data_IF_942681908080
#
_entry.id   IF_942681908080
#
_cell.length_a   1.000
_cell.length_b   1.000
_cell.length_c   1.000
_cell.angle_alpha   90.00
_cell.angle_beta   90.00
_cell.angle_gamma   90.00
#
_symmetry.space_group_name_H-M   'P 1'
#
loop_
_entity.id
_entity.type
_entity.pdbx_description
1 polymer ?
#
# COMPACT_ATOMS: atom_id res chain seq x y z
N UNK A 1 -1.96 24.28 -5.88
CA UNK A 1 -1.43 24.12 -4.92
C UNK A 1 -1.85 22.77 -3.93
N UNK A 2 -2.88 22.96 -3.14
CA UNK A 2 -3.59 22.40 -2.09
C UNK A 2 -3.54 20.80 -2.43
N UNK A 3 -3.97 20.55 -4.26
CA UNK A 3 -4.44 19.41 -4.60
C UNK A 3 -3.52 18.45 -4.57
N UNK A 4 -1.99 19.32 -5.41
CA UNK A 4 -0.97 18.40 -5.79
C UNK A 4 -0.24 17.81 -4.46
N UNK A 5 -0.10 19.19 -3.18
CA UNK A 5 0.58 18.41 -1.97
C UNK A 5 -0.47 17.20 -1.74
N UNK A 6 -1.71 17.51 -1.55
CA UNK A 6 -2.53 16.41 -0.68
C UNK A 6 -2.32 15.10 -1.55
N UNK A 7 -2.20 15.13 -3.02
CA UNK A 7 -1.59 13.75 -3.73
C UNK A 7 -0.22 13.43 -3.14
N UNK A 8 0.91 14.40 -3.43
CA UNK A 8 2.35 14.09 -2.51
C UNK A 8 1.97 13.31 -1.43
N UNK A 9 0.99 13.84 -0.56
CA UNK A 9 1.46 13.05 0.64
C UNK A 9 0.44 11.78 0.78
N UNK A 10 -0.59 11.41 -0.10
CA UNK A 10 -1.07 10.29 0.02
C UNK A 10 0.08 9.04 -0.55
N UNK A 11 0.73 9.64 -1.60
CA UNK A 11 1.45 8.93 -2.24
C UNK A 11 2.40 8.39 -1.11
N UNK A 12 3.04 9.45 -0.17
CA UNK A 12 4.03 9.38 1.09
C UNK A 12 3.45 8.53 1.80
N UNK A 13 2.28 8.19 2.14
CA UNK A 13 1.43 7.37 2.89
C UNK A 13 0.96 6.16 2.37
N UNK A 14 1.10 5.83 1.15
CA UNK A 14 1.03 4.60 0.93
C UNK A 14 2.53 4.00 0.68
N UNK A 15 3.49 5.14 0.42
CA UNK A 15 4.74 4.45 0.14
C UNK A 15 5.33 3.86 1.27
N UNK A 16 4.76 4.52 3.19
CA UNK A 16 5.15 3.82 3.83
C UNK A 16 4.30 2.70 4.62
N UNK A 17 3.25 2.43 4.08
CA UNK A 17 2.22 1.20 4.38
C UNK A 17 3.25 0.37 3.16
N UNK A 18 3.45 0.50 1.88
CA UNK A 18 4.43 -0.16 0.95
C UNK A 18 5.63 -0.62 1.17
N UNK A 19 6.31 -0.16 2.42
CA UNK A 19 7.87 0.07 2.63
C UNK A 19 8.37 -1.55 2.96
N UNK A 20 7.73 -2.31 3.80
CA UNK A 20 7.74 -3.48 4.27
C UNK A 20 7.84 -4.43 3.18
N UNK A 21 6.96 -4.32 2.29
CA UNK A 21 6.57 -4.95 1.02
C UNK A 21 8.08 -5.35 -0.07
N UNK A 22 8.85 -4.35 0.39
CA UNK A 22 9.63 -4.06 -1.48
C UNK A 22 11.06 -4.06 -0.12
N UNK A 23 11.46 -2.95 0.94
CA UNK A 23 12.16 -2.73 2.12
C UNK A 23 13.47 -2.89 1.20
N UNK A 24 13.89 -1.73 0.26
CA UNK A 24 14.93 -2.04 -1.13
C UNK A 24 15.06 0.03 -1.47
N UNK A 25 15.72 0.43 -1.45
CA UNK A 25 16.25 1.48 -1.86
C UNK A 25 15.39 1.90 -3.56
N UNK A 26 15.77 1.27 -4.62
CA UNK A 26 14.92 1.07 -5.50
C UNK A 26 13.63 1.37 -5.53
N UNK A 27 12.76 0.96 -4.86
CA UNK A 27 11.75 1.17 -4.50
C UNK A 27 10.99 2.64 -3.79
N UNK A 28 12.01 3.61 -3.35
CA UNK A 28 11.99 4.92 -3.02
C UNK A 28 12.29 5.35 -4.65
N UNK A 29 13.28 4.76 -5.88
CA UNK A 29 13.01 5.69 -6.56
C UNK A 29 12.17 5.25 -7.94
N UNK A 30 11.86 4.59 -7.92
CA UNK A 30 10.14 4.09 -8.78
C UNK A 30 9.23 5.11 -7.88
N UNK A 31 9.03 4.96 -6.66
CA UNK A 31 8.02 5.69 -6.34
C UNK A 31 8.00 6.79 -6.92
N UNK A 32 8.54 7.90 -6.31
CA UNK A 32 9.54 9.39 -6.47
C UNK A 32 9.55 9.26 -8.19
N UNK A 33 9.93 8.00 -8.79
CA UNK A 33 10.36 9.07 -10.33
C UNK A 33 8.52 8.59 -10.71
N UNK A 34 7.89 7.55 -10.62
CA UNK A 34 6.70 6.98 -11.60
C UNK A 34 5.61 8.27 -11.06
N UNK A 35 5.66 9.25 -9.80
CA UNK A 35 4.86 10.58 -9.71
C UNK A 35 5.56 11.43 -10.28
N UNK A 36 6.52 11.81 -10.51
CA UNK A 36 7.58 12.43 -10.99
C UNK A 36 7.04 12.65 -12.47
N UNK A 37 7.27 11.50 -13.29
CA UNK A 37 7.10 11.13 -14.55
C UNK A 37 5.55 11.57 -14.75
N UNK A 38 4.78 10.82 -13.95
CA UNK A 38 2.99 11.14 -14.48
C UNK A 38 2.84 12.47 -14.02
N UNK A 39 3.14 13.85 -13.50
CA UNK A 39 3.46 15.20 -13.37
C UNK A 39 3.76 15.77 -14.59
N UNK A 40 5.20 15.16 -14.87
CA UNK A 40 5.48 15.58 -16.18
C UNK A 40 4.44 15.48 -17.73
N UNK A 41 4.29 14.52 -17.72
CA UNK A 41 3.15 13.69 -18.72
C UNK A 41 1.82 14.80 -18.46
N UNK A 42 1.05 14.53 -17.71
CA UNK A 42 0.05 15.59 -17.11
C UNK A 42 0.07 16.76 -17.91
N UNK A 43 1.28 17.78 -17.04
CA UNK A 43 1.56 19.04 -17.41
C UNK A 43 1.36 19.64 -18.72
N UNK A 44 2.89 18.40 -19.71
CA UNK A 44 3.13 18.86 -20.44
C UNK A 44 2.24 18.45 -21.98
N UNK A 45 1.08 17.58 -21.81
CA UNK A 45 -0.13 17.01 -22.35
C UNK A 45 -0.71 18.39 -22.23
N UNK A 46 -1.72 18.71 -21.02
CA UNK A 46 -1.97 20.11 -20.77
C UNK A 46 -1.65 21.25 -21.75
N UNK A 47 -0.25 21.80 -21.22
CA UNK A 47 0.47 22.86 -21.97
C UNK A 47 0.37 22.93 -23.32
N UNK A 48 0.66 21.67 -24.02
CA UNK A 48 0.84 21.49 -25.64
C UNK A 48 -0.95 21.37 -26.05
N UNK A 49 -1.72 21.22 -25.25
CA UNK A 49 -3.25 20.85 -25.44
C UNK A 49 -3.28 19.59 -26.44
N UNK A 50 -2.68 18.80 -26.54
CA UNK A 50 -2.72 17.33 -27.03
C UNK A 50 -4.54 16.81 -26.50
N UNK A 51 -4.83 16.49 -28.01
CA UNK A 51 -5.96 15.62 -27.71
C UNK A 51 -6.42 14.48 -26.92
N UNK A 52 -6.86 13.70 -26.27
CA UNK A 52 -7.30 12.92 -25.81
C UNK A 52 -6.34 11.53 -26.04
N UNK A 53 -6.37 11.48 -27.36
CA UNK A 53 -5.81 9.80 -28.06
C UNK A 53 -4.09 9.86 -27.47
N UNK A 54 -4.19 11.08 -28.15
CA UNK A 54 -2.49 11.47 -28.25
C UNK A 54 -1.88 11.27 -26.66
N UNK A 55 -2.81 12.06 -25.73
CA UNK A 55 -2.44 11.95 -23.94
C UNK A 55 -2.50 11.05 -23.95
N UNK A 56 -3.28 10.02 -24.33
CA UNK A 56 -2.84 8.01 -23.95
C UNK A 56 -1.08 7.63 -24.86
N UNK A 57 -2.03 7.88 -25.75
CA UNK A 57 -0.44 7.31 -26.93
C UNK A 57 1.06 7.99 -25.46
N UNK A 58 0.94 9.05 -25.58
CA UNK A 58 2.55 10.00 -24.91
C UNK A 58 2.65 8.97 -23.51
N UNK A 59 1.46 8.93 -22.42
CA UNK A 59 1.44 8.27 -21.16
C UNK A 59 1.68 6.66 -21.30
N UNK A 60 1.35 5.74 -22.47
CA UNK A 60 1.70 4.84 -22.39
C UNK A 60 2.87 4.48 -23.10
N UNK A 61 3.74 5.28 -23.83
CA UNK A 61 4.98 5.35 -24.34
C UNK A 61 5.89 5.81 -23.34
N UNK A 62 5.89 7.43 -22.40
CA UNK A 62 6.29 7.49 -21.55
C UNK A 62 6.69 6.67 -20.38
N UNK A 63 5.11 5.79 -20.05
CA UNK A 63 5.43 4.64 -18.92
C UNK A 63 6.41 3.36 -18.97
N UNK A 64 6.24 3.30 -20.06
CA UNK A 64 7.23 2.16 -20.94
C UNK A 64 8.65 2.44 -20.81
N UNK A 65 8.55 3.69 -21.70
CA UNK A 65 10.14 4.14 -21.95
C UNK A 65 10.99 4.56 -20.37
N UNK A 66 10.19 5.15 -19.80
CA UNK A 66 11.04 5.39 -18.28
C UNK A 66 10.69 4.88 -17.09
N UNK A 67 9.66 4.08 -17.36
CA UNK A 67 8.94 2.87 -15.96
C UNK A 67 10.14 1.88 -16.23
N UNK A 68 10.58 1.61 -17.22
CA UNK A 68 11.98 -0.04 -17.36
C UNK A 68 12.74 0.17 -17.12
N UNK A 69 13.36 2.12 -17.20
CA UNK A 69 14.67 2.47 -16.33
C UNK A 69 14.58 2.59 -14.95
N UNK A 70 13.46 2.78 -14.53
CA UNK A 70 13.12 3.14 -13.04
C UNK A 70 13.18 2.19 -12.47
N UNK A 71 12.30 1.08 -12.81
CA UNK A 71 12.01 -0.41 -12.20
C UNK A 71 13.32 -1.25 -12.16
N UNK A 72 14.36 -0.87 -13.05
CA UNK A 72 15.58 -1.82 -12.81
C UNK A 72 16.60 -0.66 -12.80
N UNK A 73 16.75 0.20 -12.44
CA UNK A 73 17.60 0.66 -12.03
C UNK A 73 18.96 0.49 -11.69
N UNK A 74 18.92 -0.38 -10.61
CA UNK A 74 19.99 -1.37 -10.23
C UNK A 74 21.29 -2.03 -11.16
N UNK A 75 20.35 -2.27 -12.05
CA UNK A 75 20.71 -3.23 -13.37
C UNK A 75 21.26 -2.86 -14.72
N UNK A 76 21.52 -1.45 -14.68
CA UNK A 76 21.74 -0.63 -15.83
C UNK A 76 23.05 -0.70 -16.15
N UNK A 77 23.72 -1.81 -15.98
CA UNK A 77 25.36 -1.67 -16.19
C UNK A 77 25.92 -1.99 -17.61
N UNK A 78 24.90 -1.97 -18.84
CA UNK A 78 25.54 -2.26 -20.31
C UNK A 78 24.24 -2.15 -20.69
N UNK A 79 24.41 -2.26 -22.63
CA UNK A 79 23.48 -1.52 -23.59
C UNK A 79 22.45 -2.91 -23.48
N UNK A 80 22.78 -4.61 -22.74
CA UNK A 80 22.71 -5.49 -23.13
C UNK A 80 21.11 -5.31 -21.75
N UNK A 81 22.08 -4.54 -20.18
CA UNK A 81 20.92 -4.72 -19.54
C UNK A 81 19.73 -3.84 -19.93
N UNK A 82 19.54 -2.47 -20.61
CA UNK A 82 18.89 -1.76 -21.14
C UNK A 82 17.67 -3.00 -21.51
N UNK A 83 17.89 -3.22 -22.40
CA UNK A 83 17.21 -4.40 -23.51
C UNK A 83 16.47 -5.09 -22.51
N UNK A 84 16.91 -6.09 -21.86
CA UNK A 84 16.99 -6.27 -20.54
C UNK A 84 15.64 -5.82 -19.48
N UNK A 85 15.81 -4.96 -19.14
CA UNK A 85 14.92 -3.96 -18.47
C UNK A 85 13.59 -3.76 -19.02
N UNK A 86 13.93 -3.58 -20.72
CA UNK A 86 12.52 -3.12 -21.17
C UNK A 86 11.48 -4.70 -21.08
N UNK A 87 12.70 -5.82 -21.65
CA UNK A 87 11.54 -7.17 -21.53
C UNK A 87 10.92 -7.38 -20.20
N UNK A 88 12.07 -7.12 -19.37
CA UNK A 88 11.34 -7.33 -17.53
C UNK A 88 10.24 -6.18 -17.91
N UNK A 89 10.17 -5.19 -17.63
CA UNK A 89 8.68 -4.26 -17.85
C UNK A 89 7.78 -4.74 -18.10
N UNK A 90 8.23 -5.55 -19.39
CA UNK A 90 7.31 -6.28 -20.15
C UNK A 90 6.35 -7.20 -19.61
N UNK A 91 7.28 -8.36 -18.91
CA UNK A 91 7.08 -9.49 -18.08
C UNK A 91 6.30 -9.03 -17.20
N UNK A 92 6.60 -7.68 -16.10
CA UNK A 92 6.41 -7.15 -14.80
C UNK A 92 4.86 -6.70 -14.79
N UNK A 93 4.08 -6.14 -15.72
CA UNK A 93 3.10 -5.88 -16.42
C UNK A 93 2.26 -6.99 -16.05
N UNK A 94 2.62 -8.04 -16.10
CA UNK A 94 1.61 -9.52 -16.36
C UNK A 94 1.80 -10.70 -14.83
N UNK A 95 3.55 -10.89 -14.76
CA UNK A 95 4.10 -11.67 -14.31
C UNK A 95 4.06 -11.04 -12.92
N UNK A 96 4.25 -9.91 -12.65
CA UNK A 96 4.57 -9.28 -11.43
C UNK A 96 3.93 -8.65 -10.27
N UNK A 97 2.43 -9.10 -10.93
CA UNK A 97 1.53 -9.19 -10.03
C UNK A 97 1.23 -10.28 -9.29
N UNK A 98 1.58 -11.53 -9.93
CA UNK A 98 1.44 -13.26 -9.46
C UNK A 98 2.66 -12.95 -8.68
N UNK A 99 3.71 -12.63 -9.30
CA UNK A 99 5.14 -12.75 -8.00
C UNK A 99 5.42 -12.02 -7.21
N UNK A 100 4.76 -10.77 -6.97
CA UNK A 100 3.89 -10.40 -5.25
C UNK A 100 3.06 -10.63 -4.22
N UNK A 101 2.49 -11.76 -5.07
CA UNK A 101 1.90 -13.13 -4.28
C UNK A 101 2.55 -14.25 -3.85
N UNK A 102 3.33 -14.11 -4.51
CA UNK A 102 4.04 -15.76 -4.25
C UNK A 102 5.82 -15.61 -3.94
N UNK A 103 5.86 -14.73 -3.67
CA UNK A 103 7.75 -14.23 -3.13
C UNK A 103 7.65 -14.21 -1.93
N UNK A 104 8.90 -14.60 -0.64
CA UNK A 104 9.01 -14.23 0.37
C UNK A 104 9.39 -12.88 0.32
N UNK A 105 8.61 -11.97 1.24
CA UNK A 105 9.25 -10.93 2.01
C UNK A 105 10.27 -10.61 1.88
N UNK A 106 11.48 -9.13 2.00
CA UNK A 106 11.17 -8.33 0.93
C UNK A 106 11.01 -9.33 -0.14
N UNK A 107 10.49 -8.59 -1.12
CA UNK A 107 10.17 -8.83 -2.24
C UNK A 107 10.97 -7.69 -3.75
N UNK A 108 11.39 -6.56 -2.74
CA UNK A 108 12.05 -5.40 -3.63
C UNK A 108 13.40 -6.03 -3.96
N UNK A 109 13.89 -7.11 -3.68
CA UNK A 109 15.18 -7.43 -4.12
C UNK A 109 14.81 -8.75 -5.68
N UNK A 110 13.39 -9.00 -5.83
CA UNK A 110 13.20 -10.12 -7.15
C UNK A 110 13.00 -9.10 -8.39
N UNK A 111 12.78 -9.98 -9.20
CA UNK A 111 13.32 -9.48 -10.92
C UNK A 111 11.87 -8.99 -10.85
N UNK A 112 11.38 -7.66 -11.83
CA UNK A 112 9.61 -7.21 -12.11
C UNK A 112 8.94 -7.13 -11.45
N UNK A 113 9.38 -7.25 -9.79
CA UNK A 113 7.78 -7.21 -8.71
C UNK A 113 8.17 -5.46 -8.27
N UNK A 114 9.16 -4.56 -9.22
CA UNK A 114 8.56 -3.55 -8.28
C UNK A 114 7.53 -2.85 -9.86
N UNK A 115 7.40 -3.49 -10.69
CA UNK A 115 6.27 -3.04 -12.00
C UNK A 115 4.95 -2.84 -11.78
N UNK A 116 4.36 -3.47 -11.05
CA UNK A 116 2.72 -3.36 -9.92
C UNK A 116 2.82 -1.84 -9.56
N UNK A 117 4.17 -1.80 -8.71
CA UNK A 117 3.88 -0.72 -7.90
C UNK A 117 4.49 0.41 -8.82
N UNK A 118 4.83 0.87 -9.30
CA UNK A 118 5.03 1.20 -10.52
C UNK A 118 3.80 1.64 -11.01
N UNK A 119 3.49 1.10 -11.51
CA UNK A 119 2.17 1.37 -12.74
C UNK A 119 1.40 1.78 -11.47
N UNK A 120 0.63 1.61 -10.69
CA UNK A 120 -0.21 2.13 -9.86
C UNK A 120 -0.31 3.08 -9.40
N UNK A 121 1.32 3.57 -8.74
CA UNK A 121 1.52 5.08 -8.85
C UNK A 121 1.34 5.79 -9.79
N UNK A 122 2.09 5.68 -11.41
CA UNK A 122 2.31 6.00 -12.43
C UNK A 122 0.28 6.54 -12.81
N UNK A 123 -0.11 5.28 -12.59
CA UNK A 123 -1.32 5.46 -13.43
C UNK A 123 -2.15 6.55 -12.01
N UNK A 124 -2.35 5.99 -10.79
CA UNK A 124 -3.12 6.78 -10.12
C UNK A 124 -2.91 8.62 -10.34
N UNK A 125 -1.40 8.34 -10.23
CA UNK A 125 -1.20 9.78 -10.43
C UNK A 125 -1.46 10.76 -11.34
N UNK A 126 -1.29 10.36 -12.58
CA UNK A 126 -1.73 10.55 -13.26
C UNK A 126 -3.34 11.36 -14.41
N UNK A 127 -4.09 9.93 -13.85
CA UNK A 127 -5.38 9.92 -14.01
C UNK A 127 -6.10 10.98 -12.59
N UNK A 128 -5.62 10.73 -11.60
CA UNK A 128 -6.28 11.68 -10.71
C UNK A 128 -5.83 13.50 -10.71
N UNK A 129 -4.53 13.84 -11.70
CA UNK A 129 -3.93 15.01 -12.05
C UNK A 129 -5.10 14.98 -13.62
N UNK A 130 -5.23 14.18 -14.10
CA UNK A 130 -6.43 14.39 -15.69
C UNK A 130 -7.73 14.48 -15.47
N UNK A 131 -8.28 13.70 -13.78
CA UNK A 131 -9.53 14.07 -13.85
C UNK A 131 -10.10 14.98 -12.75
N UNK A 132 -8.38 16.15 -12.33
CA UNK A 132 -9.02 16.84 -11.19
C UNK A 132 -10.28 17.57 -11.58
N UNK A 133 -11.06 17.73 -12.48
CA UNK A 133 -12.09 18.53 -12.49
C UNK A 133 -13.07 17.93 -12.07
N UNK A 134 -13.25 16.41 -12.09
CA UNK A 134 -14.22 15.42 -11.30
C UNK A 134 -13.67 14.97 -10.06
N UNK A 135 -14.30 15.62 -8.98
CA UNK A 135 -13.69 15.62 -7.95
C UNK A 135 -13.39 13.99 -7.02
N UNK A 136 -14.54 13.25 -7.01
CA UNK A 136 -14.80 12.19 -6.86
C UNK A 136 -14.02 10.89 -7.39
N UNK A 137 -13.65 10.38 -8.95
CA UNK A 137 -12.73 10.00 -9.95
C UNK A 137 -11.43 10.52 -9.96
N UNK A 138 -11.22 11.47 -9.35
CA UNK A 138 -9.78 12.18 -8.93
C UNK A 138 -9.27 11.76 -7.82
N UNK A 139 -10.37 11.61 -6.86
CA UNK A 139 -9.63 11.10 -5.37
C UNK A 139 -10.17 9.35 -5.25
N UNK A 140 -11.35 8.78 -6.26
CA UNK A 140 -11.07 7.55 -6.25
C UNK A 140 -9.50 6.55 -7.17
N UNK A 141 -9.28 7.67 -8.52
CA UNK A 141 -8.00 6.93 -8.61
C UNK A 141 -7.10 7.33 -8.30
N UNK A 142 -6.90 8.56 -7.28
CA UNK A 142 -5.73 8.95 -6.95
C UNK A 142 -5.32 7.80 -5.48
N UNK A 143 -6.30 7.51 -5.04
CA UNK A 143 -6.58 6.40 -3.82
C UNK A 143 -5.72 4.80 -3.92
N UNK A 144 -5.76 4.76 -5.23
CA UNK A 144 -5.08 3.39 -5.78
C UNK A 144 -3.59 2.73 -5.12
N UNK A 145 -2.72 3.50 -5.27
CA UNK A 145 -1.41 3.92 -4.28
C UNK A 145 -1.81 3.00 -3.18
N UNK A 146 -2.39 3.94 -2.25
CA UNK A 146 -2.41 3.02 -0.61
C UNK A 146 -3.82 2.68 -0.67
N UNK A 147 -5.05 1.85 -1.67
CA UNK A 147 -4.93 0.65 -1.76
C UNK A 147 -4.46 -0.78 -2.24
N UNK A 148 -3.32 -0.91 -2.79
CA UNK A 148 -2.23 -1.61 -3.41
C UNK A 148 -1.67 -1.67 -2.32
N UNK A 149 -0.86 -0.68 -1.87
CA UNK A 149 -0.10 -0.57 -0.53
C UNK A 149 -0.45 -1.77 0.86
N UNK A 150 -2.15 -1.46 1.05
CA UNK A 150 -3.29 -2.15 1.82
C UNK A 150 -3.14 -3.29 1.60
N UNK A 151 -3.55 -4.05 0.38
CA UNK A 151 -4.17 -5.16 -0.43
C UNK A 151 -2.88 -5.96 -0.20
N UNK A 152 -1.71 -5.46 -0.58
CA UNK A 152 -0.60 -6.81 -0.52
C UNK A 152 0.51 -6.45 0.64
N UNK A 153 0.19 -5.72 1.88
CA UNK A 153 0.87 -5.16 3.21
C UNK A 153 -0.06 -6.37 4.11
N UNK A 154 1.01 -6.76 5.03
CA UNK A 154 0.65 -7.88 5.95
C UNK A 154 0.52 -7.14 6.92
N UNK A 155 -0.35 -7.17 7.96
CA UNK A 155 -0.74 -6.61 9.41
C UNK A 155 0.69 -6.61 10.46
N UNK A 156 1.11 -8.01 10.16
CA UNK A 156 2.24 -8.39 11.14
C UNK A 156 3.84 -7.50 10.62
N UNK A 157 4.04 -7.29 9.31
CA UNK A 157 5.28 -6.90 8.63
C UNK A 157 5.47 -5.30 9.14
N UNK A 158 4.49 -4.33 9.23
CA UNK A 158 4.39 -3.46 8.97
C UNK A 158 4.39 -2.42 10.23
N UNK A 159 4.14 -2.83 11.65
CA UNK A 159 3.98 -2.20 12.98
C UNK A 159 5.46 -1.45 13.08
N UNK A 160 5.59 -0.44 12.37
CA UNK A 160 6.08 0.80 13.64
C UNK A 160 4.90 0.85 14.62
N UNK A 161 5.40 0.27 15.76
CA UNK A 161 4.78 -0.55 16.96
C UNK A 161 4.67 0.93 18.13
N UNK A 162 4.30 2.19 17.97
CA UNK A 162 3.82 3.27 18.45
C UNK A 162 2.99 2.29 20.04
N UNK A 163 3.36 2.90 21.13
CA UNK A 163 3.10 1.67 22.24
C UNK A 163 1.32 2.30 22.20
N UNK A 164 0.32 0.84 21.87
CA UNK A 164 -0.78 1.45 21.90
C UNK A 164 -1.48 2.04 20.97
N UNK A 165 -1.11 1.97 19.81
CA UNK A 165 -1.64 2.81 18.44
C UNK A 165 -1.72 1.49 17.44
N UNK A 166 -2.64 0.77 17.04
CA UNK A 166 -2.99 0.17 15.82
C UNK A 166 -3.01 1.24 14.54
N UNK A 167 -1.78 1.60 14.03
CA UNK A 167 -0.96 1.99 13.04
C UNK A 167 -2.23 1.56 11.63
N UNK A 168 -2.91 0.53 11.28
CA UNK A 168 -3.49 0.01 10.18
C UNK A 168 -4.63 1.31 9.72
N UNK A 169 -5.53 1.35 11.08
CA UNK A 169 -6.41 2.41 11.11
C UNK A 169 -6.13 3.73 10.27
N UNK A 170 -5.02 4.10 11.07
CA UNK A 170 -4.51 5.70 10.95
C UNK A 170 -4.31 5.75 9.62
N UNK A 171 -3.46 4.55 8.79
CA UNK A 171 -3.54 4.74 7.18
C UNK A 171 -5.00 5.14 6.29
N UNK A 172 -5.75 4.29 6.92
CA UNK A 172 -7.23 4.52 6.53
C UNK A 172 -7.78 5.51 6.54
N UNK A 173 -7.85 6.24 7.38
CA UNK A 173 -8.42 7.55 8.33
C UNK A 173 -7.79 8.37 7.10
N UNK A 174 -6.45 8.09 7.15
CA UNK A 174 -5.56 9.67 6.21
C UNK A 174 -6.22 9.26 5.07
N UNK A 175 -6.08 8.31 4.67
CA UNK A 175 -6.62 8.50 3.13
C UNK A 175 -8.19 8.80 2.89
N UNK A 176 -8.73 8.44 3.72
CA UNK A 176 -10.29 9.14 3.67
C UNK A 176 -10.63 10.52 3.65
N UNK A 177 -9.80 10.73 4.72
CA UNK A 177 -9.64 12.60 5.18
C UNK A 177 -8.78 12.88 3.61
N UNK A 178 -8.07 12.78 3.24
CA UNK A 178 -7.60 13.03 1.76
C UNK A 178 -8.89 12.99 1.05
N UNK A 179 -9.66 11.93 0.56
CA UNK A 179 -10.56 11.91 -0.26
C UNK A 179 -11.69 13.17 0.15
N UNK A 180 -11.61 13.43 1.66
CA UNK A 180 -12.62 14.23 1.68
C UNK A 180 -12.31 15.72 1.73
N UNK A 181 -10.57 15.80 1.73
CA UNK A 181 -10.19 17.33 1.66
C UNK A 181 -10.12 17.71 -0.37
N UNK A 182 -10.06 16.60 -0.62
CA UNK A 182 -9.98 16.68 -1.98
C UNK A 182 -11.29 17.10 -2.97
N UNK A 183 -12.40 16.50 -2.08
CA UNK A 183 -13.86 16.67 -2.08
C UNK A 183 -13.96 18.09 -1.84
N UNK A 184 -13.66 18.66 -0.72
CA UNK A 184 -14.20 20.09 -0.06
C UNK A 184 -13.62 21.36 -1.12
N UNK A 185 -12.33 20.52 -1.45
CA UNK A 185 -11.60 21.59 -2.37
C UNK A 185 -12.12 21.99 -4.02
N UNK A 186 -12.73 20.71 -4.18
CA UNK A 186 -13.50 20.78 -5.84
C UNK A 186 -14.56 21.77 -5.72
N UNK A 187 -14.88 21.29 -4.38
CA UNK A 187 -16.88 21.89 -4.05
C UNK A 187 -16.64 23.81 -4.00
N UNK A 188 -15.74 24.12 -3.40
CA UNK A 188 -15.00 25.00 -2.84
C UNK A 188 -14.67 25.92 -4.15
N UNK A 189 -13.72 25.53 -5.48
CA UNK A 189 -13.53 25.60 -6.58
C UNK A 189 -14.83 26.11 -7.12
N UNK A 190 -15.79 24.70 -7.48
CA UNK A 190 -17.33 25.15 -8.16
C UNK A 190 -18.21 26.07 -7.67
N UNK A 191 -18.11 26.15 -6.27
CA UNK A 191 -19.46 27.51 -5.64
C UNK A 191 -18.26 28.62 -5.89
N UNK A 192 -17.29 28.94 -6.03
CA UNK A 192 -16.43 30.09 -6.66
C UNK A 192 -16.77 30.19 -8.09
N UNK A 193 -16.85 29.66 -8.99
CA UNK A 193 -17.19 29.67 -10.05
C UNK A 193 -18.69 29.73 -10.66
N UNK A 194 -19.06 29.59 -9.41
CA UNK A 194 -21.28 29.56 -9.76
C UNK A 194 -21.39 31.33 -9.37
N UNK A 195 -20.52 31.87 -8.25
CA UNK A 195 -20.87 33.31 -8.30
C UNK A 195 -20.20 34.07 -9.13
N UNK A 196 -19.63 33.87 -10.07
CA UNK A 196 -18.94 34.75 -11.13
C UNK A 196 -19.95 34.20 -12.42
N UNK A 197 -21.19 34.14 -12.35
CA UNK A 197 -22.11 34.42 -13.72
C UNK A 197 -22.12 36.02 -14.52
N UNK A 198 -21.72 36.00 -15.41
CA UNK A 198 -21.76 37.41 -15.77
C UNK A 198 -23.46 38.27 -16.05
N UNK A 199 -24.06 38.23 -15.14
CA UNK A 199 -25.60 38.84 -15.26
C UNK A 199 -25.43 40.29 -15.61
N UNK A 200 -25.65 40.49 -16.81
CA UNK A 200 -25.42 41.85 -17.48
C UNK A 200 -26.08 42.97 -16.38
N UNK A 201 -24.70 43.67 -16.38
CA UNK A 201 -25.31 45.28 -15.98
C UNK A 201 -24.02 46.44 -16.24
N UNK A 202 -24.33 47.21 -17.80
CA UNK A 202 -23.59 47.92 -17.85
C UNK A 202 -23.38 49.64 -17.15
N UNK A 203 -22.82 49.93 -16.19
CA UNK A 203 -22.51 50.91 -15.48
C UNK A 203 -20.56 50.69 -14.71
N UNK A 204 -19.94 52.08 -15.36
CA UNK A 204 -19.15 52.33 -15.28
C UNK A 204 -17.67 51.84 -14.32
N UNK A 205 -16.40 51.80 -14.78
CA UNK A 205 -15.17 51.38 -14.50
C UNK A 205 -14.68 52.61 -13.14
N UNK A 206 -14.84 52.08 -12.26
CA UNK A 206 -14.42 53.15 -10.85
C UNK A 206 -12.74 52.09 -10.47
N UNK A 207 -11.79 52.25 -10.64
CA UNK A 207 -10.68 51.57 -10.06
C UNK A 207 -10.48 52.00 -8.29
N UNK A 208 -11.31 50.45 -7.81
CA UNK A 208 -11.25 50.20 -6.45
C UNK A 208 -10.02 50.01 -5.88
N UNK A 209 -8.94 50.41 -5.47
CA UNK A 209 -7.94 50.15 -4.45
C UNK A 209 -7.91 48.55 -4.26
N UNK A 210 -6.79 48.00 -4.41
CA UNK A 210 -6.33 46.36 -3.94
C UNK A 210 -6.49 46.55 -2.39
N UNK A 211 -6.96 45.85 -2.33
CA UNK A 211 -7.76 45.20 -0.58
C UNK A 211 -6.35 44.09 -0.47
N UNK A 212 -5.95 44.22 0.43
CA UNK A 212 -4.85 43.16 0.66
C UNK A 212 -5.17 41.91 1.44
N UNK A 213 -6.74 42.00 1.51
CA UNK A 213 -7.67 40.85 1.94
C UNK A 213 -7.40 39.52 1.14
N UNK A 214 -7.39 39.73 -0.12
CA UNK A 214 -7.54 38.79 -1.02
C UNK A 214 -5.53 37.27 -0.56
N UNK A 215 -4.87 38.52 -0.28
CA UNK A 215 -3.59 37.15 -0.12
C UNK A 215 -3.52 36.72 1.18
N UNK A 216 -3.97 37.20 2.81
CA UNK A 216 -3.87 36.50 3.88
C UNK A 216 -5.13 36.11 3.54
N UNK A 217 -6.17 35.48 3.19
CA UNK A 217 -7.34 34.52 2.81
C UNK A 217 -6.78 33.14 1.84
N UNK A 218 -6.02 32.96 1.34
CA UNK A 218 -5.36 32.74 0.62
C UNK A 218 -3.81 32.06 1.80
N UNK A 219 -3.10 32.56 2.33
CA UNK A 219 -2.18 31.90 3.47
C UNK A 219 -3.24 31.63 4.63
N UNK A 220 -4.31 31.90 5.19
CA UNK A 220 -4.83 31.21 6.10
C UNK A 220 -5.42 30.24 5.74
N UNK A 221 -5.48 29.84 4.57
CA UNK A 221 -6.69 28.76 3.49
C UNK A 221 -5.26 27.24 3.52
N UNK A 222 -4.35 27.76 3.39
CA UNK A 222 -2.95 26.58 3.74
C UNK A 222 -2.92 25.97 4.80
N UNK A 223 -2.41 27.87 6.02
CA UNK A 223 -2.46 27.24 7.37
C UNK A 223 -3.47 25.81 7.63
N UNK A 224 -4.70 26.57 7.85
CA UNK A 224 -6.11 25.90 8.41
C UNK A 224 -6.30 24.50 7.81
N UNK A 225 -5.65 24.33 6.47
CA UNK A 225 -5.87 22.67 5.61
C UNK A 225 -4.79 21.91 6.20
N UNK A 226 -3.58 21.94 6.58
CA UNK A 226 -2.68 21.46 7.83
C UNK A 226 -3.22 21.67 8.89
N UNK A 227 -3.44 22.42 9.59
CA UNK A 227 -4.12 22.06 11.26
C UNK A 227 -5.35 21.17 11.06
N UNK A 228 -6.36 21.53 10.21
CA UNK A 228 -8.08 20.40 10.66
C UNK A 228 -7.38 19.30 9.82
N UNK A 229 -6.11 18.94 9.00
CA UNK A 229 -5.84 17.83 8.89
C UNK A 229 -5.13 17.61 10.39
N UNK A 230 -4.19 18.09 10.59
CA UNK A 230 -3.93 17.26 11.99
C UNK A 230 -4.65 17.26 13.28
N UNK A 231 -5.80 18.20 13.63
CA UNK A 231 -6.73 18.21 14.12
C UNK A 231 -7.55 16.33 14.05
N UNK A 232 -7.68 16.38 12.56
CA UNK A 232 -9.19 15.18 11.97
C UNK A 232 -7.58 14.13 11.84
N UNK A 233 -6.63 13.76 12.02
CA UNK A 233 -5.87 12.50 12.22
C UNK A 233 -5.76 12.40 13.90
N UNK A 234 -5.81 13.41 14.36
CA UNK A 234 -5.64 13.22 16.14
C UNK A 234 -7.12 12.86 16.49
N UNK A 235 -8.08 13.39 16.18
CA UNK A 235 -9.24 12.66 16.45
C UNK A 235 -10.12 11.52 16.25
N UNK A 236 -9.58 11.17 14.92
CA UNK A 236 -10.01 9.76 14.36
C UNK A 236 -8.80 8.42 15.18
N UNK A 237 -7.60 9.01 15.35
CA UNK A 237 -6.78 8.12 16.42
C UNK A 237 -7.35 8.08 17.74
N UNK A 238 -7.57 8.86 18.37
CA UNK A 238 -8.56 8.89 19.25
C UNK A 238 -10.13 7.79 19.42
N UNK A 239 -10.61 8.15 17.95
CA UNK A 239 -11.75 7.06 17.87
C UNK A 239 -11.61 5.72 17.70
N UNK A 240 -10.68 5.89 16.62
CA UNK A 240 -9.94 3.92 17.02
C UNK A 240 -9.84 3.46 17.69
N UNK A 241 -8.61 4.08 19.04
CA UNK A 241 -8.01 3.52 20.67
C UNK A 241 -9.73 3.31 21.15
N UNK A 242 -10.72 4.01 20.83
CA UNK A 242 -12.11 4.20 22.32
C UNK A 242 -12.92 3.11 21.24
N UNK A 243 -12.98 3.00 20.09
CA UNK A 243 -14.41 2.12 19.74
C UNK A 243 -13.49 0.16 19.48
N UNK A 244 -12.55 0.08 19.66
CA UNK A 244 -11.87 -1.51 20.08
C UNK A 244 -12.97 -2.42 18.64
N UNK A 245 -12.29 -1.61 17.53
CA UNK A 245 -12.48 -2.10 16.01
C UNK A 245 -11.60 -3.45 16.19
N UNK A 246 -11.99 -4.87 15.75
CA UNK A 246 -11.35 -6.37 15.58
C UNK A 246 -10.14 -5.97 14.47
N UNK A 247 -8.82 -5.73 15.19
CA UNK A 247 -7.92 -5.27 14.05
C UNK A 247 -7.17 -6.28 13.13
N UNK A 248 -8.03 -7.25 11.99
CA UNK A 248 -7.50 -8.06 11.65
C UNK A 248 -8.16 -8.08 10.47
N UNK A 249 -7.18 -7.03 9.64
CA UNK A 249 -7.28 -6.84 8.13
C UNK A 249 -6.70 -8.16 7.23
N UNK A 250 -7.14 -9.00 6.56
CA UNK A 250 -6.68 -10.11 6.06
C UNK A 250 -6.62 -9.65 4.53
N UNK A 251 -4.83 -9.80 4.28
CA UNK A 251 -4.20 -9.61 2.92
C UNK A 251 -4.50 -10.71 2.12
N UNK A 252 -4.12 -10.51 0.66
CA UNK A 252 -4.40 -10.81 -0.57
C UNK A 252 -3.94 -12.28 -0.57
N UNK A 253 -2.71 -11.79 -0.08
CA UNK A 253 -1.16 -13.62 0.02
C UNK A 253 -1.69 -13.87 1.08
N UNK A 254 -2.57 -13.39 2.54
CA UNK A 254 -2.66 -14.71 3.38
C UNK A 254 -3.27 -15.97 3.86
N UNK A 255 -3.79 -16.21 2.45
CA UNK A 255 -4.54 -17.36 1.83
C UNK A 255 -4.03 -18.17 0.62
N UNK A 256 -2.78 -17.65 0.02
CA UNK A 256 -1.66 -17.51 -0.25
C UNK A 256 -0.16 -18.37 -0.03
N UNK A 257 -0.07 -18.24 0.99
CA UNK A 257 0.87 -18.41 2.13
C UNK A 257 0.96 -20.51 2.25
N UNK A 258 2.11 -20.96 2.01
CA UNK A 258 1.59 -22.65 2.37
C UNK A 258 1.53 -21.95 4.10
N UNK A 259 1.29 -23.30 4.57
CA UNK A 259 1.17 -23.46 5.61
C UNK A 259 2.57 -23.39 6.48
N UNK A 260 3.85 -23.05 6.54
CA UNK A 260 4.88 -23.03 6.46
C UNK A 260 4.82 -23.71 7.79
N UNK A 261 4.04 -23.76 8.94
CA UNK A 261 3.84 -23.90 10.27
C UNK A 261 3.57 -25.68 10.31
N UNK A 262 3.21 -26.15 9.12
CA UNK A 262 3.30 -27.55 8.84
C UNK A 262 3.86 -28.12 8.33
N UNK A 263 5.02 -27.48 7.66
CA UNK A 263 6.72 -28.18 6.87
C UNK A 263 7.62 -28.03 7.91
N UNK A 264 8.10 -27.41 9.21
CA UNK A 264 8.59 -26.97 10.07
C UNK A 264 8.60 -27.84 11.06
N UNK A 265 7.46 -28.13 11.19
CA UNK A 265 6.36 -29.43 12.49
C UNK A 265 7.72 -30.90 11.85
N UNK A 266 8.75 -31.59 12.96
CA UNK A 266 9.15 -32.84 12.15
C UNK A 266 7.87 -33.68 12.38
N UNK A 267 7.60 -34.28 10.77
CA UNK A 267 6.41 -35.28 10.83
C UNK A 267 6.62 -36.52 11.89
N UNK A 268 5.16 -36.95 12.69
CA UNK A 268 5.39 -37.90 13.59
C UNK A 268 6.49 -38.86 13.19
N UNK A 269 6.48 -39.68 12.16
CA UNK A 269 7.00 -40.38 12.15
C UNK A 269 8.97 -40.35 12.41
N UNK A 270 8.76 -38.85 11.81
CA UNK A 270 10.21 -38.66 12.07
C UNK A 270 10.62 -38.41 13.47
N UNK A 271 9.76 -38.06 14.09
CA UNK A 271 9.91 -37.92 15.58
C UNK A 271 10.11 -39.33 16.18
N UNK A 272 8.50 -40.11 15.84
CA UNK A 272 9.08 -41.90 16.34
C UNK A 272 10.54 -42.14 15.57
N UNK A 273 11.14 -41.62 14.88
CA UNK A 273 12.14 -42.25 14.50
C UNK A 273 13.45 -42.11 15.47
N UNK A 274 13.26 -40.52 15.85
CA UNK A 274 14.67 -40.08 16.05
C UNK A 274 14.03 -40.37 18.06
N UNK A 275 13.34 -40.92 18.47
CA UNK A 275 13.32 -41.37 19.96
C UNK A 275 14.11 -42.66 19.89
N UNK A 276 14.25 -43.69 18.70
CA UNK A 276 15.38 -44.40 18.59
C UNK A 276 16.94 -44.47 18.38
N UNK A 277 16.77 -43.78 17.85
CA UNK A 277 18.26 -43.06 17.69
C UNK A 277 18.57 -42.66 18.46
N UNK A 278 18.11 -41.24 19.60
CA UNK A 278 18.68 -40.27 20.71
C UNK A 278 18.51 -41.32 21.24
N UNK A 279 19.96 -41.78 21.87
CA UNK A 279 19.99 -42.10 23.39
C UNK A 279 19.36 -41.75 24.80
N UNK A 280 19.40 -40.27 24.70
CA UNK A 280 18.74 -40.12 25.98
C UNK A 280 17.09 -39.82 25.60
N UNK A 281 16.78 -39.30 24.64
CA UNK A 281 14.94 -40.04 24.73
C UNK A 281 15.24 -41.30 25.17
N UNK A 282 15.59 -42.24 24.11
CA UNK A 282 15.30 -43.42 24.38
C UNK A 282 15.36 -44.39 25.71
N UNK A 283 16.36 -43.51 26.52
CA UNK A 283 16.70 -43.95 27.56
C UNK A 283 15.44 -42.55 28.85
N UNK A 284 14.87 -42.18 28.55
CA UNK A 284 14.06 -40.81 28.94
C UNK A 284 12.76 -41.18 29.45
N UNK A 285 12.36 -40.61 30.85
CA UNK A 285 11.18 -40.46 31.28
C UNK A 285 9.98 -40.31 30.32
N UNK A 286 8.98 -41.07 29.47
CA UNK A 286 8.62 -41.05 28.36
C UNK A 286 7.48 -40.37 29.22
N UNK A 287 6.93 -40.61 30.09
CA UNK A 287 5.71 -40.28 30.95
C UNK A 287 5.83 -40.30 32.14
N UNK A 288 5.52 -38.96 33.22
CA UNK A 288 5.43 -38.82 34.11
C UNK A 288 3.88 -38.43 34.57
N UNK A 289 3.70 -39.04 35.72
CA UNK A 289 2.12 -38.67 36.26
C UNK A 289 2.20 -38.54 37.64
N UNK A 290 1.31 -37.46 37.83
CA UNK A 290 1.15 -37.17 39.35
C UNK A 290 -0.60 -37.10 39.34
N UNK A 291 -1.18 -37.33 40.77
CA UNK A 291 -2.21 -37.58 40.72
C UNK A 291 -2.72 -36.48 41.87
N UNK A 292 -3.73 -35.97 42.19
CA UNK A 292 -4.34 -34.83 42.46
C UNK A 292 -4.99 -35.43 43.85
N UNK A 293 -4.97 -35.52 45.33
CA UNK A 293 -5.66 -35.81 46.05
C UNK A 293 -7.27 -36.06 45.34
N UNK A 294 -7.72 -37.17 45.96
CA UNK A 294 -9.10 -37.72 45.40
C UNK A 294 -9.46 -37.66 43.60
N UNK A 295 -8.21 -37.97 43.27
CA UNK A 295 -8.65 -38.01 41.69
C UNK A 295 -8.19 -39.69 41.32
N UNK A 296 -8.79 -40.07 40.30
CA UNK A 296 -8.51 -41.28 39.35
C UNK A 296 -6.87 -41.75 39.48
N UNK A 297 -6.68 -43.20 40.05
CA UNK A 297 -5.48 -43.00 40.22
C UNK A 297 -4.68 -44.09 39.36
N UNK A 298 -5.63 -44.24 37.69
CA UNK A 298 -5.45 -45.68 37.00
C UNK A 298 -5.31 -44.33 35.87
N UNK A 299 -3.98 -44.97 34.90
CA UNK A 299 -3.77 -44.73 33.65
C UNK A 299 -3.95 -45.83 32.27
N UNK A 300 -5.00 -45.35 31.30
CA UNK A 300 -5.00 -46.53 30.60
C UNK A 300 -3.97 -45.79 29.47
N UNK A 301 -2.87 -47.08 28.69
CA UNK A 301 -2.41 -46.34 27.59
C UNK A 301 -2.80 -47.50 26.54
N UNK A 302 -2.73 -46.97 25.11
CA UNK A 302 -3.40 -47.76 24.18
C UNK A 302 -1.90 -47.47 22.91
N UNK A 303 -1.49 -48.41 22.47
CA UNK A 303 -0.80 -48.25 21.40
C UNK A 303 -1.42 -47.82 19.86
N UNK A 304 -0.79 -46.92 19.05
CA UNK A 304 -1.32 -46.83 18.33
C UNK A 304 -0.33 -47.30 16.89
N UNK A 305 -0.70 -48.43 16.54
CA UNK A 305 0.24 -49.39 15.49
C UNK A 305 -0.08 -48.68 13.94
N UNK A 306 -1.06 -48.00 13.38
CA UNK A 306 -1.09 -47.75 11.98
C UNK A 306 -0.75 -46.20 12.30
N UNK A 307 -0.14 -45.90 11.33
CA UNK A 307 0.70 -44.83 10.13
C UNK A 307 0.31 -44.10 8.75
N UNK A 308 -0.95 -43.26 8.47
CA UNK A 308 -1.32 -43.02 7.07
C UNK A 308 -0.78 -42.21 6.63
N UNK A 309 0.46 -41.67 7.16
CA UNK A 309 0.76 -40.85 6.27
C UNK A 309 0.77 -39.22 7.25
N UNK A 310 0.03 -38.97 7.61
CA UNK A 310 0.09 -37.91 8.32
C UNK A 310 -0.18 -38.36 10.20
N UNK A 311 -0.99 -38.98 10.25
CA UNK A 311 -1.03 -39.36 11.88
C UNK A 311 -0.87 -40.87 12.44
N UNK A 312 -0.80 -41.22 13.57
CA UNK A 312 -0.99 -42.36 14.46
C UNK A 312 -2.56 -42.66 14.40
N UNK A 313 -2.75 -44.11 14.55
CA UNK A 313 -4.63 -44.79 14.54
C UNK A 313 -4.14 -45.99 15.35
N UNK A 314 -5.01 -46.16 15.95
CA UNK A 314 -5.48 -47.46 16.76
C UNK A 314 -5.80 -48.28 16.18
N UNK A 315 -7.04 -47.34 14.70
CA UNK A 315 -7.96 -48.79 13.61
C UNK A 315 -7.94 -47.98 12.46
#
# INVERSE_FOLDING_TARGET
MTFLIGLALLIVDAAVVAWPLYATWPFLLVTVGAGVLAWAVAIISHRLRFAWYVRVIVAVLAGLLIGALLTHADRLTSIGAIVDAYAGMLRGLIAGWKELLTVPLPAGSYVDVLVPWFIVVYAGVLLALSLRRIAWLSAGVGTLPLLFALAFSSPSVGAVALPGVAVEYVQIVLGILWMLGAFLVARGAATSAAGSSPAGSSRAKRPSRRSPVSLSRRLVSSVSAVAVLAIAIGVVAAAVVATGIPGTRVALRQDIEPAQTLAVAPSPLSLYRESFVNSQLFAGTALTYSATPGGDRRIRLAVLPFYDGNVFSAS
#
